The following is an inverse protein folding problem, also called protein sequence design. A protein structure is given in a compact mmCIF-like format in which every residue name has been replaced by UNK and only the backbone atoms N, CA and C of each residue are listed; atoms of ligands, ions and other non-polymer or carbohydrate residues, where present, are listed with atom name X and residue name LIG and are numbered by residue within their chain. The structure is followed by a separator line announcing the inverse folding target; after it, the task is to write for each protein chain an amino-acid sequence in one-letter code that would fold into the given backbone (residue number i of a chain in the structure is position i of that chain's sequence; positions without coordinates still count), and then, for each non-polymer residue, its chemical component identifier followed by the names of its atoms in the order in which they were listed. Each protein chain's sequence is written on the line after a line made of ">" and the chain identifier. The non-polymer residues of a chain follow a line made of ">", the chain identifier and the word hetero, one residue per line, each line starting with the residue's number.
data_IF_754238591533
#
_entry.id   IF_754238591533
#
_cell.length_a   1.000
_cell.length_b   1.000
_cell.length_c   1.000
_cell.angle_alpha   90.00
_cell.angle_beta   90.00
_cell.angle_gamma   90.00
#
_symmetry.space_group_name_H-M   'P 1'
#
loop_
_entity.id
_entity.type
_entity.pdbx_description
1 polymer ?
#
# COMPACT_ATOMS: atom_id res chain seq x y z
N UNK A 1 -3.87 31.68 -11.36
CA UNK A 1 -3.86 31.17 -12.00
C UNK A 1 -3.29 29.51 -11.18
N UNK A 2 -4.17 28.71 -10.32
CA UNK A 2 -3.60 27.80 -10.13
C UNK A 2 -3.49 26.63 -10.85
N UNK A 3 -1.92 25.80 -10.94
CA UNK A 3 -1.43 24.74 -11.38
C UNK A 3 -3.07 23.59 -11.50
N UNK A 4 -3.06 23.10 -12.23
CA UNK A 4 -3.85 21.45 -13.07
C UNK A 4 -3.29 20.15 -12.19
N UNK A 5 -4.33 19.57 -12.06
CA UNK A 5 -3.83 18.31 -11.47
C UNK A 5 -2.79 17.65 -12.59
N UNK A 6 -2.79 17.67 -13.73
CA UNK A 6 -1.90 17.07 -14.46
C UNK A 6 -0.59 17.96 -14.47
N UNK A 7 -0.68 19.29 -14.45
CA UNK A 7 0.69 19.69 -14.07
C UNK A 7 1.53 19.32 -12.66
N UNK A 8 0.66 19.29 -11.91
CA UNK A 8 1.35 18.81 -10.07
C UNK A 8 1.81 17.41 -10.41
N UNK A 9 0.69 16.48 -10.54
CA UNK A 9 1.43 14.99 -10.90
C UNK A 9 2.64 14.81 -11.68
N UNK A 10 2.83 15.99 -12.92
CA UNK A 10 4.17 15.88 -13.67
C UNK A 10 5.13 16.32 -12.64
N UNK A 11 4.69 17.60 -12.28
CA UNK A 11 5.67 18.18 -11.20
C UNK A 11 6.36 17.12 -10.28
N UNK A 12 5.50 16.31 -9.65
CA UNK A 12 5.52 15.93 -8.56
C UNK A 12 6.34 14.55 -9.03
N UNK A 13 5.87 13.84 -10.17
CA UNK A 13 6.69 13.27 -10.85
C UNK A 13 8.31 12.86 -11.41
N UNK A 14 8.61 14.25 -11.67
CA UNK A 14 10.00 14.96 -11.86
C UNK A 14 10.83 15.24 -10.90
N UNK A 15 10.17 15.58 -10.03
CA UNK A 15 11.04 16.32 -8.74
C UNK A 15 11.23 15.07 -7.95
N UNK A 16 10.59 13.68 -7.75
CA UNK A 16 10.23 12.81 -6.92
C UNK A 16 11.06 11.55 -7.63
N UNK A 17 10.95 11.33 -9.12
CA UNK A 17 11.23 10.00 -9.83
C UNK A 17 10.21 8.64 -9.25
N UNK A 18 9.16 9.51 -9.11
CA UNK A 18 8.09 8.53 -9.34
C UNK A 18 6.52 8.39 -10.07
N UNK A 19 5.95 7.66 -10.24
CA UNK A 19 4.97 7.08 -11.47
C UNK A 19 3.29 7.51 -10.97
N UNK A 20 3.45 8.28 -10.45
CA UNK A 20 1.73 8.54 -9.99
C UNK A 20 0.98 8.77 -11.10
N UNK A 21 -0.32 8.48 -10.95
CA UNK A 21 -1.14 8.67 -12.33
C UNK A 21 -2.31 9.35 -11.96
N UNK A 22 -2.85 9.53 -9.62
CA UNK A 22 -3.62 10.03 -9.49
C UNK A 22 -3.50 10.84 -8.32
N UNK A 23 -4.09 11.70 -7.68
CA UNK A 23 -3.76 12.49 -6.99
C UNK A 23 -4.02 11.89 -5.66
N UNK A 24 -5.07 10.63 -5.63
CA UNK A 24 -5.21 10.22 -4.21
C UNK A 24 -4.24 9.07 -3.62
N UNK A 25 -3.09 8.77 -4.91
CA UNK A 25 -2.17 8.17 -4.76
C UNK A 25 -1.20 8.93 -3.20
N UNK A 26 -1.39 10.52 -3.14
CA UNK A 26 -0.40 10.89 -2.48
C UNK A 26 -1.22 10.86 -0.67
N UNK A 27 -2.16 10.36 -0.70
CA UNK A 27 -2.86 9.84 0.91
C UNK A 27 -2.30 9.44 1.42
N UNK A 28 -1.29 8.89 0.86
CA UNK A 28 -0.44 7.71 1.47
C UNK A 28 0.91 8.67 2.80
N UNK A 29 0.71 9.45 2.36
CA UNK A 29 1.64 10.42 2.73
C UNK A 29 3.12 10.23 2.49
N UNK A 30 3.58 9.57 2.11
CA UNK A 30 5.42 8.96 1.44
C UNK A 30 5.58 10.32 0.61
N UNK A 31 4.65 10.87 -0.54
CA UNK A 31 5.27 11.74 -1.23
C UNK A 31 5.42 13.01 -0.87
N UNK A 32 4.28 13.65 0.13
CA UNK A 32 4.64 14.77 1.11
C UNK A 32 5.87 14.60 2.10
N UNK A 33 6.08 13.91 2.69
CA UNK A 33 7.49 13.80 3.36
C UNK A 33 8.54 13.94 2.58
N UNK A 34 8.80 13.08 1.20
CA UNK A 34 9.54 13.46 0.07
C UNK A 34 9.67 14.66 -0.28
N UNK A 35 8.59 15.67 -0.59
CA UNK A 35 8.93 16.52 -0.73
C UNK A 35 9.60 17.85 -0.09
N UNK A 36 8.97 17.70 1.65
CA UNK A 36 9.70 18.31 2.51
C UNK A 36 11.00 17.88 2.44
N UNK A 37 11.31 16.69 2.11
CA UNK A 37 12.95 16.39 2.35
C UNK A 37 13.91 17.29 1.05
N UNK A 38 13.01 17.14 -0.03
CA UNK A 38 13.61 17.78 -1.04
C UNK A 38 14.32 19.21 -0.71
N UNK A 39 13.73 20.02 0.54
CA UNK A 39 13.67 21.15 0.63
C UNK A 39 14.57 21.04 2.28
N UNK A 40 14.63 20.47 3.19
CA UNK A 40 15.49 20.24 3.98
C UNK A 40 16.32 19.32 4.17
N UNK A 41 15.98 18.13 3.55
CA UNK A 41 17.15 16.85 3.77
C UNK A 41 16.79 16.34 5.25
N UNK A 42 16.53 16.50 6.07
CA UNK A 42 16.27 16.52 7.37
C UNK A 42 15.24 15.35 8.17
N UNK A 43 14.33 14.60 7.05
CA UNK A 43 13.21 13.52 6.95
C UNK A 43 13.61 12.62 7.02
N UNK A 44 12.84 11.57 7.89
CA UNK A 44 13.91 10.42 8.61
C UNK A 44 13.32 9.46 7.32
N UNK A 45 13.86 9.71 5.80
CA UNK A 45 13.11 8.68 5.00
C UNK A 45 13.13 7.09 4.95
N UNK A 46 14.21 7.07 6.00
CA UNK A 46 14.08 5.35 5.99
C UNK A 46 12.72 4.50 7.05
N UNK A 47 11.93 5.59 7.55
CA UNK A 47 11.20 5.30 8.43
C UNK A 47 9.28 5.62 7.11
N UNK A 48 9.97 6.26 6.68
CA UNK A 48 8.77 6.80 5.30
C UNK A 48 8.19 5.19 4.60
N UNK A 49 7.32 4.65 4.19
CA UNK A 49 6.59 3.98 3.55
C UNK A 49 6.42 4.09 2.69
N UNK A 50 7.14 3.60 1.29
CA UNK A 50 6.16 3.82 0.27
C UNK A 50 5.53 2.84 -0.90
N UNK A 51 5.73 1.96 -0.40
CA UNK A 51 5.22 0.47 -0.62
C UNK A 51 3.71 -0.10 0.17
N UNK A 52 2.91 0.88 0.32
CA UNK A 52 2.12 0.56 1.45
C UNK A 52 0.77 0.60 1.25
N UNK A 53 -0.66 -0.38 1.49
CA UNK A 53 -1.84 -0.08 0.77
C UNK A 53 -2.33 0.01 2.28
N UNK A 54 -2.49 0.05 3.33
CA UNK A 54 -2.85 -0.13 4.74
C UNK A 54 -3.17 1.28 5.44
N UNK A 55 -4.33 1.61 5.84
CA UNK A 55 -4.42 3.05 6.36
C UNK A 55 -3.82 3.32 7.61
N UNK A 56 -3.30 2.80 8.36
CA UNK A 56 -2.38 2.53 9.57
C UNK A 56 -1.06 2.80 9.59
N UNK A 57 -0.34 2.08 7.86
CA UNK A 57 0.85 3.00 7.83
C UNK A 57 0.53 4.17 7.01
N UNK A 58 -0.43 4.55 6.28
CA UNK A 58 -0.49 6.17 6.08
C UNK A 58 -0.25 7.06 7.01
N UNK A 59 -0.72 6.80 8.61
CA UNK A 59 -0.50 7.39 9.88
C UNK A 59 0.48 7.57 9.85
N UNK A 60 1.56 6.54 10.27
CA UNK A 60 2.64 6.72 10.28
C UNK A 60 3.75 7.17 9.82
N UNK A 61 3.26 7.61 8.22
CA UNK A 61 3.60 9.00 7.01
C UNK A 61 3.06 10.10 7.31
N UNK A 62 2.44 10.23 7.97
CA UNK A 62 1.59 10.92 8.26
C UNK A 62 2.21 12.04 9.45
N UNK A 63 2.43 11.62 10.80
CA UNK A 63 3.28 11.16 12.24
C UNK A 63 4.62 11.95 11.81
N UNK A 64 5.41 11.46 10.61
CA UNK A 64 6.78 12.18 10.05
C UNK A 64 6.48 13.37 9.72
N UNK A 65 5.43 13.50 8.71
CA UNK A 65 5.31 14.46 8.24
C UNK A 65 5.00 15.96 9.19
N UNK A 66 3.98 15.65 9.84
CA UNK A 66 3.31 16.45 10.69
C UNK A 66 4.79 17.00 11.39
N UNK A 67 5.18 15.74 12.30
CA UNK A 67 6.91 16.08 13.03
C UNK A 67 7.96 17.29 11.87
N UNK A 68 7.63 17.17 10.95
CA UNK A 68 8.45 18.11 10.29
C UNK A 68 7.39 19.17 10.52
N UNK A 69 6.87 19.37 9.70
CA UNK A 69 6.08 20.58 10.12
C UNK A 69 6.42 21.49 11.78
N UNK A 70 6.13 21.24 12.09
CA UNK A 70 6.52 21.44 13.77
C UNK A 70 7.83 21.91 14.11
N UNK A 71 8.97 20.68 13.39
CA UNK A 71 10.27 21.32 13.80
C UNK A 71 10.49 22.23 13.05
N UNK A 72 10.07 22.98 11.49
CA UNK A 72 9.93 24.03 11.07
C UNK A 72 9.41 24.85 11.11
N UNK A 73 8.58 25.46 11.70
CA UNK A 73 7.71 26.29 12.41
C UNK A 73 7.05 26.95 11.31
N UNK A 74 5.70 25.48 10.75
CA UNK A 74 4.65 25.70 9.69
C UNK A 74 3.70 25.48 10.68
N UNK A 75 2.97 26.99 10.88
CA UNK A 75 1.61 26.80 11.31
C UNK A 75 0.40 26.74 11.10
N UNK A 76 0.59 26.29 9.31
CA UNK A 76 -0.94 25.24 8.87
C UNK A 76 -0.53 23.75 9.40
N UNK A 77 -1.53 23.33 9.65
CA UNK A 77 -2.19 21.89 10.54
C UNK A 77 -2.15 20.99 9.13
N UNK A 78 -1.66 20.11 9.48
CA UNK A 78 -1.87 19.19 8.24
C UNK A 78 -2.93 18.26 8.55
N UNK A 79 -4.19 18.18 7.48
CA UNK A 79 -5.39 17.79 7.49
C UNK A 79 -5.15 16.18 7.58
N UNK A 80 -5.04 15.90 8.39
CA UNK A 80 -5.13 13.96 8.68
C UNK A 80 -5.96 13.12 8.25
N UNK A 81 -6.85 13.47 9.37
CA UNK A 81 -8.11 12.72 8.94
C UNK A 81 -8.79 12.72 7.07
N UNK A 82 -8.42 13.83 6.67
CA UNK A 82 -9.22 14.04 5.37
C UNK A 82 -8.17 13.20 4.02
N UNK A 83 -7.28 13.28 4.50
CA UNK A 83 -5.92 13.11 3.59
C UNK A 83 -6.35 11.26 3.24
N UNK A 84 -5.71 10.71 4.97
CA UNK A 84 -5.60 9.52 4.76
C UNK A 84 -6.56 8.38 3.82
N UNK A 85 -7.73 9.20 3.59
CA UNK A 85 -9.20 8.79 2.94
C UNK A 85 -8.90 8.54 1.59
N UNK A 86 -7.34 8.78 1.22
CA UNK A 86 -6.68 9.10 -0.37
C UNK A 86 -8.15 10.36 -0.94
N UNK A 87 -8.87 10.63 -0.52
CA UNK A 87 -9.96 11.43 -1.12
C UNK A 87 -9.33 12.49 -2.43
N UNK A 88 -9.56 12.67 -3.45
CA UNK A 88 -8.96 13.60 -4.45
C UNK A 88 -8.97 14.95 -4.22
N UNK A 89 -10.27 15.44 -3.63
CA UNK A 89 -10.31 16.76 -3.44
C UNK A 89 -9.64 17.20 -2.21
N UNK A 90 -9.31 16.28 -0.97
CA UNK A 90 -8.38 16.92 0.35
C UNK A 90 -7.00 17.00 -0.32
N UNK A 91 -6.49 15.81 -1.06
CA UNK A 91 -5.37 15.38 -1.48
C UNK A 91 -4.91 16.55 -2.69
N UNK A 92 -5.82 17.32 -3.37
CA UNK A 92 -5.34 17.91 -4.66
C UNK A 92 -5.12 19.46 -3.60
N UNK A 93 -6.33 19.67 -2.82
CA UNK A 93 -5.60 20.96 -2.07
C UNK A 93 -4.53 20.73 -1.06
N UNK A 94 -4.41 19.82 -0.77
CA UNK A 94 -3.07 19.72 -0.08
C UNK A 94 -2.00 19.98 -0.70
N UNK A 95 -1.94 19.16 -2.39
CA UNK A 95 -0.82 19.15 -2.77
C UNK A 95 -0.79 20.39 -3.58
N UNK A 96 -1.54 21.59 -4.07
CA UNK A 96 -1.27 22.87 -4.27
C UNK A 96 -0.58 23.62 -3.29
N UNK A 97 -1.05 23.41 -2.44
CA UNK A 97 -0.44 24.09 -1.55
C UNK A 97 1.46 23.63 -0.95
N UNK A 98 1.82 22.29 -0.68
CA UNK A 98 2.86 21.95 -0.88
C UNK A 98 3.55 22.45 -2.11
N UNK A 99 2.79 22.43 -3.04
CA UNK A 99 3.35 23.39 -4.43
C UNK A 99 4.19 24.55 -4.43
N UNK A 100 3.35 25.07 -3.64
CA UNK A 100 3.56 26.69 -3.64
C UNK A 100 4.33 26.94 -2.56
N UNK A 101 4.54 26.29 -1.60
CA UNK A 101 5.31 25.97 -0.40
C UNK A 101 6.72 25.34 -0.80
N UNK A 102 7.13 24.83 -2.05
CA UNK A 102 8.01 23.98 -2.16
C UNK A 102 8.57 25.42 -3.08
N UNK A 103 7.91 25.93 -4.08
CA UNK A 103 8.55 26.87 -5.01
C UNK A 103 9.16 28.27 -4.22
N UNK A 104 8.51 28.58 -3.15
CA UNK A 104 9.32 29.38 -1.82
C UNK A 104 9.82 29.19 -0.77
N UNK A 105 10.24 27.80 -1.01
CA UNK A 105 11.34 27.49 0.36
C UNK A 105 12.60 26.71 -0.73
N UNK A 106 12.20 26.08 -1.62
CA UNK A 106 13.21 25.44 -1.94
C UNK A 106 14.25 26.31 -2.42
N UNK A 107 15.35 25.51 -1.82
CA UNK A 107 17.10 26.38 -2.09
C UNK A 107 17.84 26.33 -3.26
N UNK A 108 17.32 25.54 -4.30
CA UNK A 108 18.08 25.41 -5.18
C UNK A 108 18.94 24.42 -5.36
N UNK A 109 19.42 23.66 -4.37
CA UNK A 109 19.93 22.15 -4.50
C UNK A 109 19.44 20.89 -5.29
N UNK A 110 20.37 20.53 -5.78
CA UNK A 110 20.23 19.24 -6.05
C UNK A 110 19.75 18.32 -5.65
N UNK A 111 18.80 17.36 -5.73
CA UNK A 111 18.28 16.41 -4.94
C UNK A 111 17.90 14.86 -5.80
N UNK A 112 18.38 14.29 -5.09
CA UNK A 112 18.25 13.18 -5.57
C UNK A 112 17.65 12.23 -5.06
N UNK A 113 16.16 12.35 -5.45
CA UNK A 113 15.05 11.35 -4.90
C UNK A 113 15.10 9.74 -4.63
N UNK A 114 15.92 8.90 -5.54
CA UNK A 114 15.91 7.47 -5.57
C UNK A 114 16.94 7.44 -4.04
N UNK A 115 17.79 8.06 -4.62
CA UNK A 115 18.69 7.96 -3.45
C UNK A 115 18.35 8.31 -2.06
N UNK A 116 17.53 9.22 -1.35
CA UNK A 116 16.88 8.80 -0.86
C UNK A 116 16.08 8.28 -0.36
N UNK A 117 15.67 7.27 -1.02
CA UNK A 117 14.51 6.26 -0.96
C UNK A 117 15.30 4.85 -0.68
N UNK A 118 16.58 5.07 -1.13
CA UNK A 118 17.20 3.64 -0.98
C UNK A 118 16.69 2.68 -2.35
N UNK A 119 16.13 3.38 -3.63
CA UNK A 119 15.69 2.66 -4.20
C UNK A 119 13.53 2.09 -4.34
N UNK A 120 13.45 2.59 -3.44
CA UNK A 120 12.19 1.86 -2.88
C UNK A 120 11.28 3.07 -3.86
N UNK A 121 10.14 2.49 -4.61
CA UNK A 121 9.41 2.68 -5.71
C UNK A 121 8.22 3.35 -4.79
N UNK A 122 6.93 4.11 -5.48
CA UNK A 122 5.64 3.69 -5.24
C UNK A 122 5.50 2.89 -6.36
N UNK A 123 4.80 1.43 -5.33
CA UNK A 123 3.66 0.63 -6.01
C UNK A 123 2.85 1.15 -6.60
N UNK A 124 2.49 1.41 -7.77
CA UNK A 124 1.21 1.73 -9.13
C UNK A 124 0.70 0.36 -8.67
N UNK A 125 -0.44 0.79 -8.26
CA UNK A 125 -1.59 -0.25 -8.13
C UNK A 125 -1.41 -0.97 -9.69
N UNK A 126 -1.54 -2.49 -10.16
CA UNK A 126 -1.73 -2.67 -11.36
C UNK A 126 -2.68 -2.43 -12.21
N UNK A 127 -2.06 -0.95 -13.45
CA UNK A 127 -3.24 -1.01 -14.07
C UNK A 127 -3.50 -2.39 -15.67
N UNK A 128 -4.26 -2.26 -15.39
CA UNK A 128 -4.71 -3.58 -15.71
C UNK A 128 -4.26 -3.46 -17.71
N UNK A 129 -3.00 -3.48 -18.15
CA UNK A 129 -2.97 -3.00 -19.17
C UNK A 129 -4.26 -3.72 -20.34
N UNK A 130 -4.63 -3.23 -21.24
CA UNK A 130 -5.72 -3.43 -22.48
C UNK A 130 -4.84 -4.56 -23.31
N UNK A 131 -4.67 -6.08 -23.39
CA UNK A 131 -4.32 -6.47 -24.46
C UNK A 131 -4.61 -6.02 -25.73
N UNK A 132 -4.04 -5.80 -26.14
CA UNK A 132 -4.01 -5.24 -27.71
C UNK A 132 -4.63 -6.79 -28.23
N UNK A 133 -4.96 -6.97 -28.86
CA UNK A 133 -6.01 -7.94 -29.95
C UNK A 133 -5.67 -7.48 -31.11
N UNK A 134 -4.40 -8.18 -31.62
CA UNK A 134 -3.94 -7.84 -33.33
C UNK A 134 -4.48 -8.54 -34.14
N UNK A 135 -5.20 -8.50 -34.66
CA UNK A 135 -5.75 -8.25 -35.71
C UNK A 135 -4.99 -9.45 -37.21
N UNK A 136 -4.58 -10.27 -37.52
CA UNK A 136 -4.09 -10.95 -38.74
C UNK A 136 -4.11 -10.30 -39.82
N UNK A 137 -3.24 -9.50 -40.72
CA UNK A 137 -3.30 -9.31 -42.06
C UNK A 137 -2.11 -10.34 -42.59
N UNK A 138 -2.67 -10.45 -44.16
CA UNK A 138 -2.11 -11.10 -44.88
C UNK A 138 -0.44 -11.12 -45.69
N UNK A 139 0.06 -12.40 -45.77
CA UNK A 139 0.72 -12.61 -46.84
C UNK A 139 1.46 -11.56 -47.85
N UNK A 140 2.54 -11.68 -47.95
CA UNK A 140 3.33 -11.27 -49.02
C UNK A 140 4.73 -11.55 -49.08
N UNK A 141 5.69 -11.40 -50.21
CA UNK A 141 6.50 -11.98 -50.41
C UNK A 141 7.66 -11.26 -50.48
N UNK A 142 9.16 -12.04 -50.11
CA UNK A 142 10.64 -11.68 -50.42
C UNK A 142 11.05 -10.84 -51.11
N UNK A 143 12.82 -10.03 -51.05
CA UNK A 143 13.62 -10.83 -50.34
C UNK A 143 14.43 -9.42 -50.01
N UNK A 144 15.31 -10.07 -48.38
CA UNK A 144 17.06 -9.88 -48.71
C UNK A 144 17.49 -8.30 -48.33
N UNK A 145 18.10 -8.60 -47.15
CA UNK A 145 19.69 -7.68 -47.15
C UNK A 145 19.79 -7.70 -46.01
N UNK A 146 21.46 -8.37 -45.66
CA UNK A 146 22.34 -8.94 -44.81
C UNK A 146 22.60 -7.75 -43.75
N UNK A 147 22.21 -7.99 -42.42
CA UNK A 147 22.60 -7.40 -41.46
C UNK A 147 22.98 -7.59 -40.07
N UNK A 148 24.10 -8.44 -39.91
CA UNK A 148 24.56 -9.46 -38.81
C UNK A 148 24.70 -8.09 -37.23
N UNK A 149 23.64 -8.57 -36.27
CA UNK A 149 23.88 -7.96 -35.30
C UNK A 149 23.93 -9.07 -34.02
N UNK A 150 24.71 -9.07 -33.25
CA UNK A 150 25.30 -9.77 -31.92
C UNK A 150 24.02 -9.49 -31.00
N UNK A 151 22.79 -10.36 -30.94
CA UNK A 151 22.06 -10.15 -29.96
C UNK A 151 22.82 -10.97 -28.29
N UNK A 152 23.61 -10.11 -27.63
CA UNK A 152 23.82 -9.90 -25.85
C UNK A 152 22.39 -10.30 -25.07
N UNK A 153 22.40 -11.26 -25.17
CA UNK A 153 21.17 -11.54 -23.93
C UNK A 153 21.38 -11.12 -22.46
N UNK A 154 20.99 -9.90 -22.32
CA UNK A 154 20.87 -8.83 -20.71
C UNK A 154 19.52 -8.80 -20.74
N UNK A 155 19.01 -9.12 -20.75
CA UNK A 155 17.27 -9.16 -19.89
C UNK A 155 16.57 -10.47 -19.01
N UNK A 156 17.70 -11.17 -19.19
CA UNK A 156 17.07 -12.80 -18.88
C UNK A 156 16.78 -12.55 -16.61
N UNK A 157 17.96 -11.77 -16.35
CA UNK A 157 17.75 -11.84 -14.76
C UNK A 157 16.81 -11.13 -14.11
N UNK A 158 16.55 -10.58 -14.97
CA UNK A 158 15.43 -9.24 -14.39
C UNK A 158 13.86 -9.64 -14.12
N UNK A 159 13.62 -10.59 -15.75
CA UNK A 159 12.64 -11.48 -15.57
C UNK A 159 12.79 -12.66 -14.22
N UNK A 160 13.58 -13.19 -14.90
CA UNK A 160 13.47 -14.25 -13.34
C UNK A 160 12.94 -13.76 -11.80
N UNK A 161 14.11 -12.68 -11.85
CA UNK A 161 13.84 -12.08 -10.27
C UNK A 161 12.41 -11.53 -9.90
N UNK A 162 11.67 -10.93 -10.97
CA UNK A 162 10.44 -10.83 -10.76
C UNK A 162 9.03 -11.70 -11.23
N UNK A 163 9.68 -12.90 -11.45
CA UNK A 163 8.85 -13.95 -11.77
C UNK A 163 9.02 -14.78 -10.73
N UNK A 164 10.02 -15.28 -9.46
CA UNK A 164 10.12 -15.18 -8.07
C UNK A 164 9.24 -14.55 -7.35
N UNK A 165 9.91 -13.59 -7.28
CA UNK A 165 8.72 -12.60 -6.29
C UNK A 165 7.56 -12.34 -6.75
N UNK A 166 6.46 -13.02 -7.95
CA UNK A 166 5.51 -13.01 -7.97
C UNK A 166 4.85 -14.65 -7.28
N UNK A 167 5.96 -15.73 -7.86
CA UNK A 167 5.83 -16.47 -6.96
C UNK A 167 5.64 -16.63 -5.34
N UNK A 168 6.28 -16.31 -4.76
CA UNK A 168 6.10 -15.78 -3.51
C UNK A 168 5.09 -14.97 -2.92
N UNK A 169 4.57 -13.92 -3.73
CA UNK A 169 3.21 -13.05 -3.47
C UNK A 169 2.01 -14.07 -3.54
N UNK A 170 1.95 -15.16 -4.64
CA UNK A 170 1.31 -15.51 -4.91
C UNK A 170 0.74 -16.68 -3.81
N UNK A 171 1.75 -17.28 -2.96
CA UNK A 171 1.73 -18.02 -1.85
C UNK A 171 1.21 -17.47 -0.66
N UNK A 172 1.87 -16.33 -0.69
CA UNK A 172 1.70 -15.45 0.76
C UNK A 172 -0.04 -14.97 0.55
N UNK A 173 -0.67 -14.46 -0.64
CA UNK A 173 -1.70 -14.26 -0.92
C UNK A 173 -2.51 -15.41 -0.54
N UNK A 174 -2.36 -16.67 -1.19
CA UNK A 174 -3.03 -17.92 -0.93
C UNK A 174 -3.15 -18.22 0.36
N UNK A 175 -1.85 -18.53 0.90
CA UNK A 175 -2.18 -18.37 2.89
C UNK A 175 -3.05 -17.58 3.76
N UNK A 176 -2.97 -16.29 2.98
CA UNK A 176 -4.22 -15.00 3.56
C UNK A 176 -5.46 -15.35 2.89
N UNK A 177 -5.72 -15.83 1.84
CA UNK A 177 -6.94 -16.18 1.65
C UNK A 177 -7.48 -17.05 2.51
N UNK A 178 -6.38 -18.36 2.46
CA UNK A 178 -7.00 -19.37 3.51
C UNK A 178 -7.43 -19.00 5.41
N UNK A 179 -6.60 -18.10 5.69
CA UNK A 179 -7.10 -17.24 6.77
C UNK A 179 -7.91 -16.75 7.04
N UNK A 180 -8.18 -15.91 5.73
CA UNK A 180 -9.68 -14.88 5.56
C UNK A 180 -11.26 -15.90 6.01
N UNK A 181 -10.51 -17.43 4.98
CA UNK A 181 -12.23 -18.19 5.06
C UNK A 181 -11.88 -18.83 5.91
N UNK A 182 -10.96 -19.12 7.06
CA UNK A 182 -11.09 -19.82 7.83
C UNK A 182 -12.05 -19.01 9.47
N UNK A 183 -11.41 -17.64 9.39
CA UNK A 183 -12.06 -16.73 10.22
C UNK A 183 -13.00 -16.60 9.99
N UNK A 184 -13.53 -16.89 8.69
CA UNK A 184 -15.19 -16.49 7.92
C UNK A 184 -16.01 -17.40 8.40
N UNK A 185 -15.19 -18.69 8.42
CA UNK A 185 -16.79 -19.91 8.45
C UNK A 185 -16.68 -19.93 10.17
N UNK A 186 -15.56 -19.68 11.05
CA UNK A 186 -16.20 -19.50 12.12
C UNK A 186 -17.22 -18.39 12.22
N UNK A 187 -16.90 -17.23 12.07
CA UNK A 187 -18.27 -15.89 12.28
C UNK A 187 -19.29 -16.46 11.54
N UNK A 188 -19.29 -17.16 10.35
CA UNK A 188 -20.72 -17.97 10.28
C UNK A 188 -21.46 -18.67 11.17
N UNK A 189 -20.70 -19.74 11.46
CA UNK A 189 -20.98 -20.87 12.00
C UNK A 189 -21.43 -20.32 14.08
N UNK A 190 -20.70 -19.09 14.25
CA UNK A 190 -21.53 -18.40 15.66
C UNK A 190 -23.10 -17.72 15.11
N UNK A 191 -22.96 -17.33 13.77
CA UNK A 191 -24.44 -16.31 13.58
C UNK A 191 -25.28 -17.16 12.98
N UNK A 192 -25.17 -18.21 12.71
CA UNK A 192 -25.99 -19.55 12.33
C UNK A 192 -26.28 -20.02 13.76
N UNK A 193 -25.36 -20.29 15.20
CA UNK A 193 -25.65 -20.17 16.25
C UNK A 193 -26.69 -19.62 17.27
N UNK A 194 -26.51 -18.21 17.05
CA UNK A 194 -26.83 -17.31 17.62
C UNK A 194 -28.49 -17.28 16.90
N UNK A 195 -28.36 -17.45 15.64
CA UNK A 195 -29.93 -17.68 14.79
C UNK A 195 -30.71 -18.72 15.70
N UNK A 196 -30.08 -19.84 15.94
CA UNK A 196 -31.00 -21.05 16.56
C UNK A 196 -31.48 -20.98 17.96
N UNK A 197 -30.70 -20.32 18.74
CA UNK A 197 -30.66 -20.20 20.25
C UNK A 197 -31.50 -19.28 20.54
N UNK A 198 -32.02 -17.92 18.72
CA UNK A 198 -32.93 -17.05 18.97
C UNK A 198 -34.47 -18.31 19.11
N UNK A 199 -34.85 -19.26 18.40
CA UNK A 199 -36.15 -19.56 17.78
C UNK A 199 -35.78 -21.23 19.53
N UNK A 200 -35.27 -21.15 20.11
CA UNK A 200 -35.08 -22.00 21.58
C UNK A 200 -35.12 -21.13 22.38
N UNK A 201 -35.79 -20.47 23.02
CA UNK A 201 -35.51 -19.38 24.31
C UNK A 201 -34.99 -20.23 25.58
N UNK A 202 -35.27 -21.65 25.15
CA UNK A 202 -34.95 -22.28 26.80
C UNK A 202 -33.78 -22.66 26.94
N UNK A 203 -33.09 -22.48 26.01
CA UNK A 203 -31.77 -22.84 25.64
C UNK A 203 -30.61 -21.71 26.67
N UNK A 204 -30.13 -22.63 27.76
CA UNK A 204 -29.28 -21.93 28.56
C UNK A 204 -27.67 -21.48 27.81
N UNK A 205 -27.67 -19.87 28.62
CA UNK A 205 -27.11 -18.89 28.06
C UNK A 205 -25.46 -19.48 28.53
N UNK A 206 -25.27 -20.50 29.38
CA UNK A 206 -24.28 -21.30 29.51
C UNK A 206 -23.69 -21.85 28.93
N UNK A 207 -24.20 -22.49 28.24
CA UNK A 207 -24.45 -24.06 27.27
C UNK A 207 -23.84 -22.87 25.71
N UNK A 208 -24.69 -21.95 25.55
CA UNK A 208 -24.51 -20.94 24.12
C UNK A 208 -22.81 -20.47 24.04
N UNK A 209 -22.88 -20.23 25.37
CA UNK A 209 -20.97 -19.37 25.72
C UNK A 209 -20.02 -20.57 25.53
N UNK A 210 -20.22 -21.79 25.90
CA UNK A 210 -19.87 -22.96 25.76
C UNK A 210 -19.36 -23.23 23.99
N UNK A 211 -20.57 -23.19 23.78
CA UNK A 211 -20.49 -23.91 22.08
C UNK A 211 -19.59 -22.70 21.34
N UNK A 212 -19.77 -21.23 21.47
CA UNK A 212 -19.19 -20.27 20.94
C UNK A 212 -17.73 -20.13 21.24
N UNK A 213 -17.06 -20.62 22.30
CA UNK A 213 -15.73 -20.70 22.82
C UNK A 213 -15.30 -21.89 22.41
N UNK A 214 -15.87 -22.83 21.44
CA UNK A 214 -15.54 -24.73 20.98
C UNK A 214 -15.58 -23.90 19.46
N UNK A 215 -16.04 -23.00 19.09
CA UNK A 215 -16.05 -22.73 17.85
C UNK A 215 -14.43 -21.62 17.42
N UNK A 216 -14.82 -20.93 18.23
CA UNK A 216 -13.44 -19.93 18.33
C UNK A 216 -12.23 -20.48 18.27
N UNK A 217 -12.46 -21.55 19.58
CA UNK A 217 -11.25 -22.37 19.95
C UNK A 217 -10.68 -23.43 18.82
N UNK A 218 -11.63 -23.74 17.90
CA UNK A 218 -11.40 -25.26 17.61
C UNK A 218 -9.96 -24.71 16.61
N UNK A 219 -8.77 -25.32 17.00
CA UNK A 219 -7.61 -25.35 15.64
C UNK A 219 -7.49 -26.63 14.59
N UNK A 220 -7.50 -25.56 13.53
CA UNK A 220 -7.12 -26.34 12.21
C UNK A 220 -5.72 -26.56 11.92
N UNK A 221 -4.87 -27.93 11.44
CA UNK A 221 -3.65 -28.13 11.32
C UNK A 221 -3.18 -27.07 10.17
N UNK A 222 -2.33 -26.12 10.68
CA UNK A 222 -1.22 -25.16 9.76
C UNK A 222 -2.12 -23.70 10.09
N UNK A 223 -2.53 -23.58 11.30
CA UNK A 223 -3.28 -21.72 12.02
C UNK A 223 -2.24 -22.17 14.04
N UNK A 224 -0.92 -21.90 13.47
CA UNK A 224 -0.62 -21.29 15.17
C UNK A 224 -1.14 -20.22 15.23
N UNK A 225 -1.89 -19.96 16.23
CA UNK A 225 -1.99 -19.30 17.39
C UNK A 225 -0.61 -18.58 17.93
N UNK A 226 -0.17 -17.62 17.38
CA UNK A 226 1.12 -16.69 18.22
C UNK A 226 1.22 -16.92 19.82
N UNK A 227 2.56 -17.57 19.84
CA UNK A 227 2.38 -17.86 21.46
C UNK A 227 2.01 -17.35 22.53
N UNK A 228 2.00 -15.61 22.01
CA UNK A 228 1.97 -14.40 22.96
C UNK A 228 0.51 -14.37 23.60
N UNK A 229 -0.42 -15.19 22.78
CA UNK A 229 -1.86 -15.37 23.60
C UNK A 229 -2.01 -16.43 24.67
N UNK A 230 -0.98 -17.80 24.60
CA UNK A 230 -1.05 -19.08 25.72
C UNK A 230 -1.26 -17.94 27.03
N UNK A 231 -0.01 -16.89 26.78
CA UNK A 231 0.54 -16.57 28.43
C UNK A 231 -0.15 -16.02 29.37
N UNK A 232 -1.17 -15.61 28.41
CA UNK A 232 -1.88 -14.47 29.09
C UNK A 232 -3.46 -15.30 30.24
N UNK A 233 -3.45 -16.34 29.87
CA UNK A 233 -4.56 -16.91 30.21
C UNK A 233 -4.60 -17.50 31.90
N UNK A 234 -3.02 -18.17 31.57
CA UNK A 234 -2.76 -19.00 33.02
C UNK A 234 -2.30 -17.87 34.11
N UNK A 235 -2.72 -17.42 34.26
CA UNK A 235 -2.35 -15.79 35.59
C UNK A 235 -3.46 -14.69 36.01
N UNK A 236 -4.91 -14.94 35.27
CA UNK A 236 -6.13 -15.16 36.36
C UNK A 236 -6.76 -16.01 36.75
N UNK A 237 -6.65 -16.57 37.25
CA UNK A 237 -7.19 -17.63 38.41
C UNK A 237 -6.86 -16.85 39.61
N UNK A 238 -7.91 -15.59 40.18
CA UNK A 238 -7.90 -15.99 41.81
C UNK A 238 -9.21 -15.12 41.41
#
# INVERSE_FOLDING_TARGET
>A
MGESRQELLNWLNALLQLNLTKVEQCGTGAAFCQIMDSIYGNIPMARVKFNVNTEYAYLQNFKILTNAFSAQGIDRPVPVQSLVKCKMQDNLEFLQWMKRYWDANFPGTEYDAVARRKGQGMATAPASAPRSTAAPKARGTTPQITGQRTRTPLGGASTTALQAEISTLKESVAGLERERDFYFSKLRDIELLLQESQVDPDEDKATIIKKVQDILYSTEDGFEIPEEEQAVNDDETF
#
